data_IF_665048598569
#
_entry.id   IF_665048598569
#
_cell.length_a   1.000
_cell.length_b   1.000
_cell.length_c   1.000
_cell.angle_alpha   90.00
_cell.angle_beta   90.00
_cell.angle_gamma   90.00
#
_symmetry.space_group_name_H-M   'P 1'
#
loop_
_entity.id
_entity.type
_entity.pdbx_description
1 polymer ?
#
# COMPACT_ATOMS: atom_id res chain seq x y z
N UNK A 1 43.60 25.60 -59.07
CA UNK A 1 42.38 25.91 -58.16
C UNK A 1 41.42 25.69 -58.15
N UNK A 2 40.88 24.81 -57.78
CA UNK A 2 39.61 24.57 -57.56
C UNK A 2 38.78 25.50 -57.28
N UNK A 3 37.08 25.71 -58.16
CA UNK A 3 36.23 26.24 -58.26
C UNK A 3 35.31 26.28 -56.81
N UNK A 4 35.93 27.02 -56.29
CA UNK A 4 34.37 26.48 -54.73
C UNK A 4 33.04 26.92 -55.81
N UNK A 5 32.07 25.69 -56.17
CA UNK A 5 30.97 26.12 -56.36
C UNK A 5 30.10 27.04 -55.27
N UNK A 6 29.76 28.24 -55.47
CA UNK A 6 29.27 29.00 -54.99
C UNK A 6 27.49 28.86 -55.43
N UNK A 7 27.12 28.04 -55.35
CA UNK A 7 25.73 28.07 -55.96
C UNK A 7 24.40 27.97 -54.93
N UNK A 8 25.16 27.12 -53.99
CA UNK A 8 24.35 26.92 -52.97
C UNK A 8 24.62 26.56 -51.86
N UNK A 9 24.74 26.87 -50.72
CA UNK A 9 24.72 27.33 -49.29
C UNK A 9 23.90 25.96 -48.35
N UNK A 10 24.24 24.87 -48.05
CA UNK A 10 23.52 24.03 -47.06
C UNK A 10 23.52 24.58 -45.85
N UNK A 11 22.52 24.82 -44.75
CA UNK A 11 22.59 25.03 -44.06
C UNK A 11 22.05 23.86 -42.83
N UNK A 12 22.65 23.18 -42.31
CA UNK A 12 22.03 21.95 -41.45
C UNK A 12 21.48 22.36 -40.21
N UNK A 13 20.47 22.54 -39.51
CA UNK A 13 19.53 22.52 -38.02
C UNK A 13 20.63 21.99 -37.19
N UNK A 14 21.11 22.79 -35.86
CA UNK A 14 22.32 22.81 -34.73
C UNK A 14 21.74 21.22 -34.06
N UNK A 15 20.53 20.57 -34.35
CA UNK A 15 20.12 19.35 -33.78
C UNK A 15 20.47 18.09 -34.98
N UNK A 16 20.98 18.66 -36.46
CA UNK A 16 20.87 17.53 -37.31
C UNK A 16 19.83 17.09 -37.86
N UNK A 17 18.79 17.59 -37.39
CA UNK A 17 17.02 17.19 -38.20
C UNK A 17 16.79 17.39 -39.28
N UNK A 18 17.50 18.66 -39.91
CA UNK A 18 16.77 19.54 -40.97
C UNK A 18 17.80 19.94 -41.92
N UNK A 19 17.58 20.13 -43.28
CA UNK A 19 18.71 20.64 -43.94
C UNK A 19 17.86 21.69 -44.74
N UNK A 20 18.34 23.11 -45.03
CA UNK A 20 18.22 23.78 -46.08
C UNK A 20 19.06 24.35 -46.98
N UNK A 21 18.83 24.30 -47.94
CA UNK A 21 19.22 24.95 -49.43
C UNK A 21 19.18 26.60 -49.53
N UNK A 22 20.06 27.22 -49.50
CA UNK A 22 20.10 28.66 -49.63
C UNK A 22 20.46 28.81 -50.70
N UNK A 23 19.65 29.45 -51.83
CA UNK A 23 20.43 29.97 -52.88
C UNK A 23 21.28 31.35 -53.42
N UNK A 24 22.37 31.06 -53.69
CA UNK A 24 23.69 32.05 -53.18
C UNK A 24 23.10 33.21 -54.60
N UNK A 25 23.23 34.34 -54.79
CA UNK A 25 23.81 35.13 -56.00
C UNK A 25 25.18 34.92 -56.57
N UNK A 26 25.04 34.22 -58.18
CA UNK A 26 25.92 33.63 -58.70
C UNK A 26 25.60 34.58 -60.28
N UNK A 27 25.54 35.92 -60.00
CA UNK A 27 25.25 36.83 -61.60
C UNK A 27 25.03 35.95 -62.81
N UNK A 28 26.03 35.86 -63.79
CA UNK A 28 24.79 35.35 -64.77
C UNK A 28 25.15 33.91 -64.72
N UNK A 29 25.48 32.81 -64.44
CA UNK A 29 25.75 31.62 -64.33
C UNK A 29 24.68 30.80 -63.49
N UNK A 30 23.68 29.82 -64.39
CA UNK A 30 22.49 29.46 -64.09
C UNK A 30 22.71 28.01 -63.30
N UNK A 31 22.86 28.16 -61.97
CA UNK A 31 22.79 26.98 -61.17
C UNK A 31 22.52 24.88 -61.95
N UNK A 32 23.12 23.99 -61.77
CA UNK A 32 22.53 23.10 -62.05
C UNK A 32 21.98 22.01 -61.06
N UNK A 33 21.10 21.21 -61.04
CA UNK A 33 20.77 20.07 -60.51
C UNK A 33 21.74 19.23 -59.94
N UNK A 34 23.45 19.27 -60.49
CA UNK A 34 24.74 18.19 -59.71
C UNK A 34 25.27 19.47 -59.16
N UNK A 35 25.19 20.74 -59.46
CA UNK A 35 25.78 21.49 -58.37
C UNK A 35 24.80 21.47 -56.80
N UNK A 36 23.56 21.46 -57.01
CA UNK A 36 23.24 21.56 -55.88
C UNK A 36 23.32 19.53 -54.84
N UNK A 37 23.46 19.09 -55.78
CA UNK A 37 23.13 17.55 -55.48
C UNK A 37 25.42 17.37 -54.99
N UNK A 38 26.05 18.07 -55.63
CA UNK A 38 27.54 18.23 -54.84
C UNK A 38 27.15 18.84 -53.83
N UNK A 39 26.65 20.40 -53.70
CA UNK A 39 26.64 20.97 -52.27
C UNK A 39 26.21 19.73 -51.08
N UNK A 40 24.91 19.10 -51.25
CA UNK A 40 24.39 17.95 -50.10
C UNK A 40 25.62 17.09 -50.04
N UNK A 41 26.38 16.70 -50.93
CA UNK A 41 27.26 15.55 -50.24
C UNK A 41 28.57 16.45 -49.60
N UNK A 42 29.08 17.45 -50.45
CA UNK A 42 29.78 18.11 -49.50
C UNK A 42 29.12 18.48 -47.80
N UNK A 43 27.87 19.07 -47.99
CA UNK A 43 27.72 19.03 -46.55
C UNK A 43 26.93 17.98 -45.78
N UNK A 44 27.10 16.45 -46.64
CA UNK A 44 27.13 15.50 -45.52
C UNK A 44 25.67 14.87 -45.56
N UNK A 45 24.90 15.66 -46.32
CA UNK A 45 23.20 15.37 -46.52
C UNK A 45 22.99 13.89 -46.91
N UNK A 46 23.44 12.62 -46.77
CA UNK A 46 22.47 11.23 -47.06
C UNK A 46 21.33 10.92 -46.65
N UNK A 47 20.20 11.17 -46.42
CA UNK A 47 18.80 10.78 -45.78
C UNK A 47 17.84 11.72 -45.81
N UNK A 48 16.68 11.43 -46.42
CA UNK A 48 15.64 12.13 -45.88
C UNK A 48 15.63 13.65 -46.46
N UNK A 49 16.13 13.32 -48.24
CA UNK A 49 16.06 14.36 -49.10
C UNK A 49 14.47 14.44 -49.95
N UNK A 50 14.21 15.45 -50.55
CA UNK A 50 12.82 15.28 -51.13
C UNK A 50 13.42 16.44 -52.15
N UNK A 51 13.30 15.21 -53.13
CA UNK A 51 13.60 15.65 -54.83
C UNK A 51 12.51 16.61 -55.28
N UNK A 52 11.65 16.60 -54.56
CA UNK A 52 10.70 17.84 -55.30
C UNK A 52 10.92 19.10 -54.45
N UNK A 53 11.00 19.38 -53.41
CA UNK A 53 12.06 20.62 -52.59
C UNK A 53 13.72 20.73 -53.21
N UNK A 54 14.36 20.16 -54.13
CA UNK A 54 15.54 20.38 -54.61
C UNK A 54 14.88 21.05 -56.03
N UNK A 55 14.25 20.42 -56.85
CA UNK A 55 13.64 21.25 -57.67
C UNK A 55 12.86 22.84 -57.17
N UNK A 56 12.34 23.00 -56.32
CA UNK A 56 11.67 24.18 -55.90
C UNK A 56 12.89 25.18 -55.38
N UNK A 57 14.10 24.39 -54.51
CA UNK A 57 15.25 25.14 -54.40
C UNK A 57 15.85 25.66 -55.85
N UNK A 58 16.06 24.92 -56.36
CA UNK A 58 16.43 25.31 -57.78
C UNK A 58 15.90 26.46 -58.26
N UNK A 59 14.57 26.66 -58.51
CA UNK A 59 13.86 27.39 -58.81
C UNK A 59 13.57 29.28 -57.77
N UNK A 60 14.03 28.57 -56.91
CA UNK A 60 13.83 29.96 -55.90
C UNK A 60 14.66 30.79 -56.29
N UNK A 61 13.99 32.39 -55.78
CA UNK A 61 15.02 33.20 -56.37
C UNK A 61 16.16 33.66 -55.01
N UNK A 62 17.47 34.23 -55.80
CA UNK A 62 18.87 34.37 -54.78
C UNK A 62 18.39 35.03 -53.65
N UNK A 63 18.98 34.06 -52.19
CA UNK A 63 18.76 34.90 -50.77
C UNK A 63 17.29 33.53 -49.97
N UNK A 64 16.55 33.10 -51.32
CA UNK A 64 15.26 31.90 -50.40
C UNK A 64 15.89 31.03 -49.74
N UNK A 65 15.43 30.40 -48.42
CA UNK A 65 15.51 29.42 -48.32
C UNK A 65 14.72 28.50 -48.20
N UNK A 66 15.31 26.69 -48.82
CA UNK A 66 14.00 26.39 -48.99
C UNK A 66 14.65 24.93 -48.25
N UNK A 67 13.35 24.46 -47.72
CA UNK A 67 13.95 23.06 -46.58
C UNK A 67 13.75 21.78 -48.05
N UNK A 68 14.93 21.26 -47.58
CA UNK A 68 15.48 19.97 -48.97
C UNK A 68 15.46 18.68 -48.06
N UNK A 69 15.91 18.81 -47.26
CA UNK A 69 16.13 17.18 -46.21
C UNK A 69 15.98 17.10 -44.78
N UNK A 70 14.86 16.06 -44.12
CA UNK A 70 14.42 15.82 -42.49
C UNK A 70 14.92 14.68 -42.76
N UNK A 71 15.41 14.38 -41.09
CA UNK A 71 15.92 13.39 -40.69
C UNK A 71 14.14 12.63 -39.91
N UNK A 72 14.46 11.64 -39.75
CA UNK A 72 13.57 10.79 -39.02
C UNK A 72 14.47 11.14 -37.49
N UNK A 73 12.96 11.90 -36.78
CA UNK A 73 13.13 11.91 -35.23
C UNK A 73 12.96 10.96 -34.32
N UNK A 74 14.03 10.11 -33.73
CA UNK A 74 14.10 9.38 -32.50
C UNK A 74 11.96 9.16 -32.03
N UNK A 75 11.83 7.74 -31.71
CA UNK A 75 10.17 7.47 -30.94
C UNK A 75 10.66 7.44 -29.56
N UNK A 76 10.35 8.24 -28.53
CA UNK A 76 10.37 7.73 -27.29
C UNK A 76 9.58 6.94 -26.90
N UNK A 77 10.23 6.07 -25.54
CA UNK A 77 10.09 5.09 -25.03
C UNK A 77 8.81 5.47 -24.57
N UNK A 78 8.44 4.00 -23.28
CA UNK A 78 7.87 4.02 -21.75
C UNK A 78 8.45 4.05 -20.76
N UNK A 79 8.41 4.68 -20.21
CA UNK A 79 8.74 4.69 -18.27
C UNK A 79 7.97 3.40 -18.07
N UNK A 80 9.11 2.55 -17.15
CA UNK A 80 8.06 1.69 -15.92
C UNK A 80 7.60 2.14 -14.86
N UNK A 81 6.29 1.79 -14.93
CA UNK A 81 5.10 2.20 -13.55
C UNK A 81 5.17 1.11 -12.42
N UNK A 82 5.25 1.40 -11.03
CA UNK A 82 4.95 0.32 -10.12
C UNK A 82 3.78 0.90 -9.59
N UNK A 83 2.64 -0.25 -9.57
CA UNK A 83 1.42 -0.07 -9.41
C UNK A 83 0.82 -0.75 -8.18
N UNK A 84 0.52 -0.37 -6.84
CA UNK A 84 0.04 -1.09 -5.88
C UNK A 84 -1.13 -1.34 -6.40
N UNK A 85 -1.36 -2.71 -6.19
CA UNK A 85 -2.69 -2.91 -6.35
C UNK A 85 -3.63 -2.38 -4.95
N UNK A 86 -4.73 -2.33 -5.29
CA UNK A 86 -5.61 -1.97 -4.32
C UNK A 86 -5.74 -3.30 -3.39
N UNK A 87 -5.66 -3.33 -2.42
CA UNK A 87 -5.70 -4.60 -0.89
C UNK A 87 -7.50 -4.39 -2.09
N UNK A 88 -8.17 -5.19 -1.95
CA UNK A 88 -9.55 -5.63 -2.41
C UNK A 88 -10.30 -5.03 -0.69
N UNK A 89 -10.75 -4.31 -0.56
CA UNK A 89 -11.34 -3.13 0.37
C UNK A 89 -12.65 -2.83 -0.23
N UNK A 90 -13.66 -3.09 -0.08
CA UNK A 90 -14.96 -2.08 -0.71
C UNK A 90 -14.69 -0.63 -0.36
N UNK A 91 -14.62 0.23 -0.94
CA UNK A 91 -14.54 1.53 -1.36
C UNK A 91 -15.07 1.62 0.38
N UNK A 92 -14.46 2.65 1.15
CA UNK A 92 -15.11 3.58 2.64
C UNK A 92 -15.75 4.72 1.88
N UNK A 93 -16.84 4.17 1.66
CA UNK A 93 -18.14 4.87 1.71
C UNK A 93 -18.88 4.42 3.14
N UNK A 94 -19.51 5.47 3.48
CA UNK A 94 -20.01 5.10 4.78
C UNK A 94 -21.61 4.52 4.19
N UNK A 95 -21.45 3.55 4.72
CA UNK A 95 -22.81 2.51 4.17
C UNK A 95 -24.12 3.66 4.78
N UNK A 96 -24.69 3.87 3.92
CA UNK A 96 -26.43 4.38 4.59
C UNK A 96 -27.04 3.00 4.72
N UNK A 97 -27.53 2.97 6.14
CA UNK A 97 -28.09 1.89 6.53
C UNK A 97 -29.91 2.04 5.45
N UNK A 98 -30.14 0.87 5.45
CA UNK A 98 -32.14 1.48 5.00
C UNK A 98 -32.87 2.22 5.13
N UNK A 99 -32.44 2.82 6.56
CA UNK A 99 -33.09 3.92 8.05
C UNK A 99 -32.49 5.15 7.95
N UNK A 100 -31.61 5.47 6.75
CA UNK A 100 -31.06 6.77 6.84
C UNK A 100 -29.74 7.06 7.76
N UNK A 101 -29.80 5.62 8.56
CA UNK A 101 -28.51 5.80 9.64
C UNK A 101 -26.71 5.75 8.89
N UNK A 102 -26.14 6.32 9.11
CA UNK A 102 -24.87 5.90 8.69
C UNK A 102 -23.94 5.37 9.31
N UNK A 103 -23.40 4.29 8.74
CA UNK A 103 -22.28 3.62 9.89
C UNK A 103 -20.83 3.87 9.71
N UNK A 104 -20.90 5.16 10.93
CA UNK A 104 -19.32 5.57 11.04
C UNK A 104 -18.32 4.15 11.47
N UNK A 105 -18.86 2.74 11.93
CA UNK A 105 -17.64 2.35 12.37
C UNK A 105 -17.01 1.38 11.37
N UNK A 106 -16.86 1.39 10.04
CA UNK A 106 -16.33 1.08 9.61
C UNK A 106 -14.76 2.05 8.44
N UNK A 107 -14.22 2.52 8.89
CA UNK A 107 -12.77 3.34 8.71
C UNK A 107 -12.10 2.45 7.53
N UNK A 108 -12.08 1.30 8.11
CA UNK A 108 -10.75 0.49 7.17
C UNK A 108 -9.66 0.54 6.99
N UNK A 109 -8.77 1.30 8.45
CA UNK A 109 -7.66 1.46 8.97
C UNK A 109 -6.85 0.71 8.36
N UNK A 110 -7.28 -0.89 8.26
CA UNK A 110 -6.31 -1.95 8.24
C UNK A 110 -6.25 -2.48 6.70
N UNK A 111 -4.88 -2.25 6.27
CA UNK A 111 -4.69 -3.26 5.24
C UNK A 111 -4.09 -4.44 5.06
N UNK A 112 -5.50 -5.10 5.46
CA UNK A 112 -4.90 -6.65 5.48
C UNK A 112 -4.92 -7.39 3.86
N UNK A 113 -3.34 -8.35 4.25
CA UNK A 113 -3.06 -8.98 3.20
C UNK A 113 -2.64 -10.35 3.78
N UNK A 114 -2.48 -11.30 2.34
CA UNK A 114 -3.15 -12.85 2.97
C UNK A 114 -1.59 -13.39 2.30
N UNK A 115 -1.18 -14.26 2.58
CA UNK A 115 0.12 -14.88 2.01
C UNK A 115 -0.06 -15.59 0.07
N UNK A 116 0.89 -14.93 -0.28
CA UNK A 116 0.88 -15.25 -1.89
C UNK A 116 0.29 -13.84 -2.44
N UNK A 117 -0.94 -13.44 -1.73
CA UNK A 117 -1.12 -12.07 -2.65
C UNK A 117 -0.77 -11.44 -3.03
N UNK A 118 -0.78 -10.67 -4.61
CA UNK A 118 0.13 -9.29 -5.28
C UNK A 118 0.11 -8.40 -4.82
N UNK A 119 0.69 -7.40 -3.83
CA UNK A 119 1.22 -6.52 -3.50
C UNK A 119 1.15 -5.33 -4.58
N UNK A 120 1.94 -5.56 -5.22
CA UNK A 120 2.36 -4.60 -6.65
C UNK A 120 2.57 -5.39 -7.95
N UNK A 121 2.18 -4.83 -8.92
CA UNK A 121 2.56 -5.15 -10.19
C UNK A 121 3.67 -3.97 -10.73
N UNK A 122 4.44 -3.98 -11.79
CA UNK A 122 5.37 -3.48 -12.64
C UNK A 122 4.75 -3.63 -13.82
N UNK A 123 4.52 -2.48 -14.46
CA UNK A 123 4.09 -2.83 -15.73
C UNK A 123 6.08 -1.97 -16.33
N UNK A 124 6.88 -2.83 -17.28
CA UNK A 124 7.74 -3.00 -17.73
C UNK A 124 8.31 -1.65 -18.52
N UNK A 125 8.97 -1.26 -18.71
CA UNK A 125 9.57 -0.20 -19.30
C UNK A 125 9.29 -0.56 -21.05
N UNK A 126 8.86 0.18 -21.87
CA UNK A 126 9.53 -0.30 -23.24
C UNK A 126 10.20 1.02 -23.98
N UNK A 127 11.56 0.34 -24.52
CA UNK A 127 12.75 1.36 -25.38
C UNK A 127 12.20 2.24 -26.42
N UNK A 128 12.55 3.27 -26.43
CA UNK A 128 12.68 4.67 -27.47
C UNK A 128 13.39 3.25 -28.95
N UNK A 129 12.38 4.37 -29.82
CA UNK A 129 13.36 3.87 -30.96
C UNK A 129 14.50 4.90 -31.45
N UNK A 130 15.57 4.11 -32.06
CA UNK A 130 16.59 5.43 -32.54
C UNK A 130 15.91 6.15 -34.26
N UNK A 131 16.49 7.37 -33.78
CA UNK A 131 16.18 8.29 -34.71
C UNK A 131 17.40 8.40 -35.92
N UNK A 132 16.96 9.26 -36.74
CA UNK A 132 18.78 8.99 -38.11
C UNK A 132 18.55 10.94 -38.47
N UNK A 133 19.55 11.50 -38.26
CA UNK A 133 19.66 12.56 -38.75
C UNK A 133 20.08 12.96 -40.56
N UNK A 134 19.82 14.20 -41.08
CA UNK A 134 19.69 13.83 -42.61
C UNK A 134 21.21 13.48 -43.00
N UNK A 135 21.99 13.24 -41.87
CA UNK A 135 23.71 13.15 -42.09
C UNK A 135 23.73 11.08 -41.94
N UNK A 136 22.88 10.57 -41.87
CA UNK A 136 22.74 9.37 -41.04
C UNK A 136 23.49 8.82 -39.98
N UNK A 137 23.44 9.87 -38.96
CA UNK A 137 23.91 9.93 -37.86
C UNK A 137 23.07 9.18 -37.19
N UNK A 138 22.83 8.61 -36.08
CA UNK A 138 21.99 7.86 -35.22
C UNK A 138 21.65 8.84 -33.64
N UNK A 139 20.29 8.96 -33.42
CA UNK A 139 19.53 10.00 -32.63
C UNK A 139 19.07 8.95 -31.90
N UNK A 140 19.87 9.00 -30.54
CA UNK A 140 19.85 7.86 -29.58
C UNK A 140 17.63 9.04 -28.94
N UNK A 141 16.85 7.87 -28.88
CA UNK A 141 16.02 8.40 -28.16
C UNK A 141 16.09 9.01 -26.19
N UNK A 142 15.14 9.81 -26.11
CA UNK A 142 14.84 10.27 -24.52
C UNK A 142 15.49 8.68 -23.89
N UNK A 143 16.01 9.38 -22.53
CA UNK A 143 16.10 8.06 -21.74
C UNK A 143 14.57 8.05 -20.71
N UNK A 144 14.71 5.98 -20.44
CA UNK A 144 13.52 6.00 -19.83
C UNK A 144 14.06 5.82 -18.21
N UNK A 145 12.87 5.52 -17.61
CA UNK A 145 12.97 5.16 -16.26
C UNK A 145 12.22 4.06 -16.24
N UNK A 146 13.14 3.04 -15.16
CA UNK A 146 12.66 1.84 -15.30
C UNK A 146 13.16 1.52 -13.39
N UNK A 147 12.31 1.78 -12.49
CA UNK A 147 12.25 1.43 -11.08
C UNK A 147 11.80 0.26 -10.96
N UNK A 148 12.96 -0.71 -10.15
CA UNK A 148 12.85 -2.16 -9.56
C UNK A 148 12.07 -2.23 -8.63
N UNK A 149 11.03 -3.78 -8.45
CA UNK A 149 10.90 -3.95 -7.46
C UNK A 149 11.82 -4.48 -6.00
N UNK A 150 11.69 -3.71 -5.21
CA UNK A 150 12.59 -3.83 -3.90
C UNK A 150 11.70 -4.87 -3.30
N UNK A 151 12.47 -6.21 -2.70
CA UNK A 151 11.86 -7.06 -1.64
C UNK A 151 12.17 -6.30 -0.04
N UNK A 152 10.90 -5.55 0.46
CA UNK A 152 10.69 -5.85 1.89
C UNK A 152 10.63 -6.65 2.68
N UNK A 153 10.50 -6.68 4.21
CA UNK A 153 10.47 -7.83 5.32
C UNK A 153 8.56 -8.27 4.73
N UNK A 154 9.36 -9.79 4.94
CA UNK A 154 7.74 -10.57 4.81
C UNK A 154 7.34 -10.17 3.48
N UNK A 155 8.04 -10.10 2.19
CA UNK A 155 8.03 -9.86 0.93
C UNK A 155 8.95 -10.50 -0.53
N UNK A 156 8.16 -10.66 -1.22
CA UNK A 156 8.81 -11.20 -2.49
C UNK A 156 8.64 -11.01 -3.79
N UNK A 157 9.49 -10.51 -4.31
CA UNK A 157 9.63 -10.27 -5.88
C UNK A 157 9.46 -11.48 -6.87
N UNK A 158 8.73 -11.91 -7.81
CA UNK A 158 8.60 -12.66 -8.75
C UNK A 158 10.05 -13.24 -9.32
N UNK A 159 10.12 -13.90 -10.26
CA UNK A 159 11.19 -14.13 -11.11
C UNK A 159 11.55 -13.19 -12.12
N UNK A 160 10.31 -12.74 -12.36
CA UNK A 160 10.22 -12.21 -13.74
C UNK A 160 10.42 -10.77 -13.39
N UNK A 161 10.65 -10.12 -12.50
CA UNK A 161 11.01 -9.00 -11.67
C UNK A 161 9.67 -8.13 -11.68
N UNK A 162 8.26 -8.48 -12.18
CA UNK A 162 7.43 -7.83 -12.25
C UNK A 162 6.15 -8.20 -11.07
N UNK A 163 6.19 -9.22 -10.10
CA UNK A 163 5.31 -8.70 -9.14
C UNK A 163 6.12 -8.80 -7.53
N UNK A 164 5.48 -8.14 -6.85
CA UNK A 164 5.72 -8.10 -5.31
C UNK A 164 4.59 -9.02 -4.77
N UNK A 165 4.84 -9.97 -4.18
CA UNK A 165 4.11 -10.85 -3.41
C UNK A 165 4.29 -11.13 -2.13
N UNK A 166 3.07 -11.25 -1.37
CA UNK A 166 3.29 -10.83 0.28
C UNK A 166 3.73 -12.56 0.74
N UNK A 167 4.64 -13.00 1.92
CA UNK A 167 5.31 -14.59 2.08
C UNK A 167 4.25 -14.66 3.90
N UNK A 168 3.37 -13.77 4.24
CA UNK A 168 2.87 -14.46 5.02
C UNK A 168 1.45 -13.17 5.04
N UNK A 169 0.61 -14.00 6.12
CA UNK A 169 -1.01 -13.32 6.15
C UNK A 169 -0.57 -12.22 7.24
N UNK A 170 -1.38 -10.88 7.13
CA UNK A 170 -0.89 -9.65 8.02
C UNK A 170 -1.55 -8.52 7.67
N UNK A 171 -0.38 -7.31 7.44
CA UNK A 171 -1.05 -5.79 6.84
C UNK A 171 0.18 -5.37 6.13
N UNK A 172 -0.21 -4.90 5.58
CA UNK A 172 0.65 -4.13 4.47
C UNK A 172 1.31 -2.48 5.48
N UNK A 173 2.90 -2.36 5.25
CA UNK A 173 3.28 -1.04 5.54
C UNK A 173 3.85 -0.77 4.59
N UNK A 174 3.54 0.56 4.22
CA UNK A 174 4.33 1.09 3.23
C UNK A 174 5.09 2.90 3.75
N UNK A 175 6.41 2.72 4.01
CA UNK A 175 7.10 3.72 5.22
C UNK A 175 8.39 4.25 3.82
N UNK A 176 7.96 5.47 4.23
CA UNK A 176 8.87 6.35 2.99
C UNK A 176 10.40 6.48 3.92
N UNK A 177 11.64 5.84 3.03
CA UNK A 177 12.69 5.74 3.60
C UNK A 177 13.83 6.70 3.32
N UNK A 178 13.22 8.12 2.97
CA UNK A 178 13.86 9.46 2.14
C UNK A 178 14.55 9.20 0.69
N UNK A 179 15.21 10.49 0.68
CA UNK A 179 15.88 9.92 -0.98
C UNK A 179 14.62 9.50 -2.05
N UNK A 180 12.79 9.66 -1.35
CA UNK A 180 11.91 9.38 -2.50
C UNK A 180 11.74 7.67 -2.70
N UNK A 181 12.36 6.73 -1.60
CA UNK A 181 12.19 5.43 -1.29
C UNK A 181 11.34 5.00 -0.44
N UNK A 182 10.72 3.87 -1.31
CA UNK A 182 9.41 3.67 -0.54
C UNK A 182 9.92 2.04 -0.05
N UNK A 183 9.77 1.37 1.45
CA UNK A 183 9.60 0.36 1.57
C UNK A 183 8.52 -0.10 1.85
N UNK A 184 8.05 -1.02 1.01
CA UNK A 184 6.85 -2.17 1.06
C UNK A 184 7.24 -3.40 1.94
N UNK A 185 6.66 -3.83 3.27
CA UNK A 185 6.34 -4.45 3.91
C UNK A 185 5.32 -4.84 4.26
N UNK A 186 5.28 -6.44 5.02
CA UNK A 186 4.01 -6.91 5.58
C UNK A 186 4.28 -7.47 7.16
N UNK A 187 3.79 -7.07 7.69
CA UNK A 187 4.02 -7.01 9.28
C UNK A 187 2.98 -8.23 9.64
N UNK A 188 3.16 -8.91 10.93
CA UNK A 188 2.21 -9.72 11.14
C UNK A 188 1.40 -9.81 12.13
N UNK A 189 1.82 -8.35 13.11
CA UNK A 189 1.15 -7.41 14.27
C UNK A 189 0.68 -6.51 13.47
N UNK A 190 -0.61 -5.96 13.89
CA UNK A 190 -0.81 -4.28 13.59
C UNK A 190 -0.92 -3.73 14.64
N UNK A 191 -0.31 -2.40 15.22
CA UNK A 191 -0.20 -1.31 15.43
C UNK A 191 -0.93 -0.35 15.96
N UNK A 192 -2.23 -0.11 16.63
CA UNK A 192 -2.94 0.65 16.35
C UNK A 192 -2.32 1.97 17.67
N UNK A 193 -1.50 2.84 17.10
CA UNK A 193 -1.09 4.09 18.58
C UNK A 193 -2.00 4.90 18.71
N UNK A 194 -3.57 4.92 19.01
CA UNK A 194 -4.13 5.42 19.52
C UNK A 194 -5.39 4.87 19.80
N UNK A 195 -6.61 5.46 20.57
CA UNK A 195 -7.78 4.42 20.59
C UNK A 195 -8.65 4.01 19.48
N UNK A 196 -9.43 2.55 19.87
CA UNK A 196 -10.52 2.22 19.16
C UNK A 196 -11.91 3.53 19.45
N UNK A 197 -12.14 4.13 18.28
CA UNK A 197 -13.23 5.35 18.87
C UNK A 197 -13.49 5.68 17.52
N UNK A 198 -14.82 6.97 17.51
CA UNK A 198 -15.28 6.89 16.09
C UNK A 198 -14.28 7.75 15.57
N UNK A 199 -13.27 8.27 15.43
CA UNK A 199 -12.32 8.36 14.62
C UNK A 199 -11.20 7.51 14.23
N UNK A 200 -11.35 6.35 14.38
CA UNK A 200 -10.95 5.11 14.19
C UNK A 200 -11.64 4.05 13.52
N UNK A 201 -12.93 3.55 14.12
CA UNK A 201 -13.61 2.63 13.41
C UNK A 201 -13.33 1.20 14.05
N UNK A 202 -14.45 0.37 13.85
CA UNK A 202 -13.71 -0.99 14.21
C UNK A 202 -12.59 -1.70 13.29
N UNK A 203 -11.90 -2.39 14.32
CA UNK A 203 -10.35 -3.05 13.61
C UNK A 203 -11.10 -4.46 13.17
N UNK A 204 -10.26 -4.68 11.82
CA UNK A 204 -9.99 -6.26 12.12
C UNK A 204 -8.91 -6.23 11.04
N UNK A 205 -8.13 -7.68 12.12
CA UNK A 205 -7.17 -7.63 11.13
C UNK A 205 -6.78 -9.40 11.24
N UNK A 206 -6.08 -9.87 10.22
CA UNK A 206 -5.47 -10.76 9.44
C UNK A 206 -4.98 -11.09 10.33
N UNK A 207 -3.63 -10.56 10.52
CA UNK A 207 -2.87 -11.35 11.78
C UNK A 207 -3.11 -11.16 13.80
N UNK A 208 -2.11 -10.59 14.52
CA UNK A 208 -2.19 -10.09 15.44
C UNK A 208 -2.66 -8.63 15.29
N UNK A 209 -3.40 -8.65 16.60
CA UNK A 209 -3.58 -6.52 16.70
C UNK A 209 -3.22 -5.86 18.43
N UNK A 210 -2.50 -4.90 18.16
CA UNK A 210 -1.94 -4.50 19.53
C UNK A 210 -2.67 -2.92 19.16
N UNK A 211 -3.35 -2.75 20.32
CA UNK A 211 -4.38 -1.24 20.43
C UNK A 211 -3.39 -0.43 21.32
N UNK A 212 -2.95 0.60 21.54
CA UNK A 212 -1.56 1.42 22.20
C UNK A 212 -2.65 1.95 23.15
N UNK A 213 -4.41 2.48 22.57
CA UNK A 213 -4.99 3.09 23.61
C UNK A 213 -6.04 2.60 24.00
N UNK A 214 -7.65 3.23 24.16
CA UNK A 214 -8.60 2.07 24.98
C UNK A 214 -9.75 1.50 23.64
N UNK A 215 -10.16 1.06 24.17
CA UNK A 215 -11.15 0.69 23.42
C UNK A 215 -12.81 1.04 23.69
N UNK A 216 -13.22 2.08 22.71
CA UNK A 216 -14.46 2.43 24.10
C UNK A 216 -15.76 1.94 23.26
N UNK A 217 -16.81 2.76 24.07
CA UNK A 217 -18.22 2.11 23.96
C UNK A 217 -18.83 1.84 22.45
N UNK A 218 -18.90 0.19 22.15
CA UNK A 218 -19.80 -0.23 21.07
C UNK A 218 -18.63 0.05 19.81
N UNK A 219 -17.73 -0.08 19.99
CA UNK A 219 -16.29 -0.34 18.92
C UNK A 219 -15.96 -1.94 19.07
N UNK A 220 -15.69 -2.46 18.35
CA UNK A 220 -15.63 -3.86 17.98
C UNK A 220 -13.30 -3.52 17.61
N UNK A 221 -12.97 -4.68 18.32
CA UNK A 221 -11.38 -5.42 17.59
C UNK A 221 -11.56 -6.39 17.43
N UNK A 222 -11.26 -7.37 16.15
CA UNK A 222 -10.95 -8.71 15.99
C UNK A 222 -9.96 -9.42 14.98
N UNK A 223 -9.26 -10.20 15.83
CA UNK A 223 -8.13 -10.55 14.70
C UNK A 223 -7.98 -12.14 14.97
N UNK A 224 -6.92 -12.70 13.73
CA UNK A 224 -6.95 -13.90 13.89
C UNK A 224 -5.89 -14.81 14.74
N UNK A 225 -5.06 -13.65 14.92
CA UNK A 225 -4.04 -14.06 16.00
C UNK A 225 -4.28 -13.23 17.55
N UNK A 226 -3.40 -13.09 18.28
CA UNK A 226 -3.34 -12.67 19.61
C UNK A 226 -3.71 -11.10 19.52
N UNK A 227 -4.55 -10.49 20.42
CA UNK A 227 -4.96 -9.19 20.62
C UNK A 227 -4.36 -8.45 21.69
N UNK A 228 -3.93 -7.69 21.93
CA UNK A 228 -3.02 -6.89 22.89
C UNK A 228 -3.96 -5.32 23.12
N UNK A 229 -4.04 -4.74 24.14
CA UNK A 229 -4.44 -3.44 24.46
C UNK A 229 -3.80 -3.25 25.76
N UNK A 230 -3.07 -1.93 25.52
CA UNK A 230 -2.32 -1.09 26.60
C UNK A 230 -2.89 -0.87 27.62
N UNK A 231 -4.58 -0.19 26.72
CA UNK A 231 -5.21 0.56 27.48
C UNK A 231 -6.40 -0.34 28.34
N UNK A 232 -7.37 0.61 28.71
CA UNK A 232 -8.61 -0.08 29.09
C UNK A 232 -9.95 -0.77 27.93
N UNK A 233 -10.83 -1.49 28.54
CA UNK A 233 -11.81 -2.19 27.07
C UNK A 233 -13.02 -1.27 28.26
N UNK A 234 -13.90 -0.82 27.45
CA UNK A 234 -15.00 -0.14 28.02
C UNK A 234 -16.33 -0.15 27.10
N UNK A 235 -16.87 -0.94 27.71
CA UNK A 235 -18.74 -1.25 26.48
C UNK A 235 -18.12 -1.73 25.53
N UNK A 236 -17.08 -2.53 25.19
CA UNK A 236 -16.62 -2.87 23.84
C UNK A 236 -16.69 -4.31 23.35
N UNK A 237 -16.83 -4.91 22.31
CA UNK A 237 -16.58 -6.13 21.87
C UNK A 237 -14.90 -6.73 21.36
N UNK A 238 -14.46 -7.54 21.94
CA UNK A 238 -13.25 -8.11 21.52
C UNK A 238 -13.14 -9.36 21.26
N UNK A 239 -12.43 -9.87 19.96
CA UNK A 239 -12.22 -11.34 19.56
C UNK A 239 -11.13 -11.69 18.94
N UNK A 240 -10.54 -12.47 19.16
CA UNK A 240 -9.20 -13.46 19.05
C UNK A 240 -9.74 -14.66 18.53
N UNK A 241 -9.86 -14.77 17.19
CA UNK A 241 -10.05 -16.23 16.85
C UNK A 241 -9.60 -17.62 17.08
N UNK A 242 -8.13 -17.21 16.98
CA UNK A 242 -7.13 -18.42 17.08
C UNK A 242 -6.02 -17.64 17.93
N UNK A 243 -6.21 -16.67 19.19
CA UNK A 243 -5.01 -16.53 20.05
C UNK A 243 -5.27 -16.18 21.28
N UNK A 244 -4.78 -15.31 22.04
CA UNK A 244 -5.18 -14.67 23.45
C UNK A 244 -5.72 -13.49 23.40
N UNK A 245 -6.08 -12.52 24.16
CA UNK A 245 -6.48 -11.45 24.28
C UNK A 245 -5.66 -10.84 25.62
N UNK A 246 -5.01 -9.59 25.77
CA UNK A 246 -4.26 -9.21 26.70
C UNK A 246 -4.84 -7.74 27.27
N UNK A 247 -5.68 -7.75 28.00
CA UNK A 247 -5.82 -5.92 28.43
C UNK A 247 -4.71 -5.81 29.43
N UNK A 248 -3.75 -4.43 29.17
CA UNK A 248 -3.14 -3.79 30.44
C UNK A 248 -3.53 -3.61 31.28
N UNK A 249 -4.57 -3.14 31.04
CA UNK A 249 -5.55 -2.57 32.58
C UNK A 249 -6.80 -3.21 32.71
N UNK A 250 -8.19 -2.33 32.51
CA UNK A 250 -9.53 -3.24 33.22
C UNK A 250 -10.14 -3.07 32.00
N UNK A 251 -11.20 -3.83 32.47
CA UNK A 251 -12.45 -4.05 31.33
C UNK A 251 -13.27 -3.34 31.91
N UNK A 252 -14.32 -2.38 31.75
CA UNK A 252 -15.30 -2.32 31.92
C UNK A 252 -16.67 -2.33 31.39
N UNK A 253 -17.31 -3.42 31.50
CA UNK A 253 -18.51 -3.65 30.39
C UNK A 253 -19.78 -2.69 30.46
N UNK A 254 -20.14 -2.27 31.34
CA UNK A 254 -21.07 -1.78 31.25
C UNK A 254 -22.47 -2.65 30.97
N UNK A 255 -22.26 -3.73 31.16
CA UNK A 255 -23.26 -5.06 30.99
C UNK A 255 -23.26 -5.22 29.36
N UNK A 256 -22.47 -4.51 28.80
CA UNK A 256 -22.34 -4.82 27.25
C UNK A 256 -21.26 -5.02 26.31
N UNK A 257 -20.14 -5.36 26.97
CA UNK A 257 -18.80 -5.62 26.56
C UNK A 257 -18.99 -7.34 26.70
N UNK A 258 -18.43 -7.75 25.82
CA UNK A 258 -17.85 -8.80 25.50
C UNK A 258 -17.07 -9.62 25.12
N UNK A 259 -15.82 -10.16 25.74
CA UNK A 259 -14.16 -10.81 25.27
C UNK A 259 -14.49 -12.05 25.40
N UNK A 260 -14.04 -12.38 23.48
CA UNK A 260 -13.80 -14.38 22.82
C UNK A 260 -12.35 -13.99 22.80
N UNK A 261 -11.84 -15.06 23.09
CA UNK A 261 -10.47 -15.70 22.73
C UNK A 261 -10.56 -17.30 22.87
N UNK A 262 -9.85 -17.82 21.70
CA UNK A 262 -9.38 -18.88 21.39
C UNK A 262 -8.48 -19.61 22.60
N UNK A 263 -7.53 -18.88 22.89
CA UNK A 263 -6.97 -18.87 24.21
C UNK A 263 -7.01 -18.08 25.38
N UNK A 264 -6.04 -17.59 26.11
CA UNK A 264 -6.40 -17.09 27.00
C UNK A 264 -6.83 -15.75 27.28
N UNK A 265 -7.43 -15.17 28.42
CA UNK A 265 -7.90 -13.57 28.66
C UNK A 265 -7.24 -13.29 29.31
N UNK A 266 -6.55 -12.51 29.65
CA UNK A 266 -5.47 -11.56 30.50
C UNK A 266 -6.17 -9.98 30.94
N UNK A 267 -6.44 -9.64 32.25
CA UNK A 267 -6.67 -8.03 32.29
C UNK A 267 -6.81 -7.87 33.86
N UNK A 268 -6.13 -6.87 34.06
CA UNK A 268 -6.13 -6.32 35.46
C UNK A 268 -7.20 -6.37 36.67
N UNK A 269 -8.45 -6.04 35.83
CA UNK A 269 -9.76 -6.31 36.35
C UNK A 269 -10.62 -6.65 35.73
N UNK A 270 -12.06 -6.77 36.01
CA UNK A 270 -13.13 -7.50 34.99
C UNK A 270 -14.28 -7.02 35.71
N UNK A 271 -15.05 -5.85 35.28
CA UNK A 271 -16.20 -5.13 35.84
C UNK A 271 -17.54 -5.55 34.70
N UNK A 272 -18.45 -5.74 34.86
CA UNK A 272 -20.04 -5.46 34.35
C UNK A 272 -19.65 -6.64 33.11
N UNK A 273 -18.74 -7.13 32.90
CA UNK A 273 -18.97 -8.05 31.41
C UNK A 273 -18.78 -9.89 31.08
N UNK A 274 -19.01 -9.92 29.61
CA UNK A 274 -18.77 -10.94 29.78
C UNK A 274 -17.54 -11.73 28.88
N UNK A 275 -17.15 -13.01 29.18
CA UNK A 275 -15.95 -13.70 28.84
C UNK A 275 -16.27 -14.81 28.54
N UNK A 276 -15.83 -15.30 27.36
CA UNK A 276 -15.47 -16.56 26.92
C UNK A 276 -14.14 -17.04 26.22
N UNK A 277 -13.56 -17.43 26.93
CA UNK A 277 -12.19 -18.05 26.67
C UNK A 277 -11.70 -19.38 26.65
N UNK A 278 -11.38 -20.17 25.72
CA UNK A 278 -11.24 -21.64 25.14
C UNK A 278 -9.71 -21.91 26.06
N UNK A 279 -9.37 -21.10 26.77
CA UNK A 279 -8.04 -21.13 27.70
C UNK A 279 -8.20 -20.75 29.16
N UNK A 280 -7.67 -20.32 30.03
CA UNK A 280 -7.45 -19.43 31.19
C UNK A 280 -8.17 -17.94 31.24
N UNK A 281 -8.65 -17.65 32.21
CA UNK A 281 -8.79 -16.34 32.64
C UNK A 281 -7.78 -16.04 33.81
N UNK A 282 -7.31 -14.76 33.57
CA UNK A 282 -5.81 -14.50 34.34
C UNK A 282 -6.33 -13.21 34.61
N UNK A 283 -6.54 -12.79 35.90
CA UNK A 283 -6.66 -11.44 36.40
C UNK A 283 -5.97 -11.06 37.73
N UNK A 284 -5.74 -9.67 37.95
CA UNK A 284 -4.88 -9.43 39.18
C UNK A 284 -5.27 -9.01 40.22
N UNK A 285 -6.34 -8.31 39.91
CA UNK A 285 -7.10 -7.42 41.25
C UNK A 285 -8.51 -8.38 41.42
N UNK A 286 -9.46 -8.42 40.58
CA UNK A 286 -10.73 -8.51 40.69
C UNK A 286 -11.81 -8.95 39.74
N UNK A 287 -12.38 -9.70 39.95
CA UNK A 287 -13.93 -9.99 38.80
C UNK A 287 -15.06 -9.40 39.78
N UNK A 288 -15.79 -8.32 38.92
CA UNK A 288 -16.96 -7.73 39.30
C UNK A 288 -18.24 -8.14 38.69
N UNK A 289 -19.22 -8.41 38.75
CA UNK A 289 -20.76 -8.34 38.42
C UNK A 289 -20.68 -8.71 36.91
N UNK A 290 -19.66 -10.38 37.15
CA UNK A 290 -19.38 -10.44 35.37
C UNK A 290 -20.01 -11.80 35.24
N UNK A 291 -19.86 -12.09 33.97
CA UNK A 291 -19.66 -13.76 33.49
C UNK A 291 -19.13 -14.16 32.53
N UNK A 292 -18.18 -15.48 33.25
CA UNK A 292 -16.96 -15.72 33.06
C UNK A 292 -17.44 -17.73 32.44
N UNK A 293 -16.64 -17.33 31.27
CA UNK A 293 -16.85 -19.28 30.59
C UNK A 293 -15.39 -19.61 30.34
N UNK A 294 -14.81 -20.37 30.68
CA UNK A 294 -13.44 -21.10 30.67
C UNK A 294 -13.50 -22.09 30.45
N UNK A 295 -12.37 -22.72 29.62
CA UNK A 295 -11.88 -24.33 29.41
C UNK A 295 -11.11 -24.41 30.34
N UNK A 296 -9.73 -23.57 30.51
CA UNK A 296 -9.00 -24.18 31.41
C UNK A 296 -9.70 -23.35 33.00
N UNK A 297 -8.73 -22.60 33.91
CA UNK A 297 -8.69 -22.09 34.95
C UNK A 297 -9.36 -20.44 34.73
N UNK A 298 -9.54 -20.22 36.74
CA UNK A 298 -10.19 -18.99 36.62
C UNK A 298 -9.36 -18.39 37.91
N UNK A 299 -7.79 -17.70 37.73
CA UNK A 299 -6.66 -17.33 38.49
C UNK A 299 -7.16 -15.38 38.88
N UNK A 300 -7.22 -15.24 40.27
CA UNK A 300 -7.05 -13.74 40.72
C UNK A 300 -6.09 -13.82 41.37
N UNK A 301 -5.15 -13.76 41.05
CA UNK A 301 -3.16 -13.68 41.81
C UNK A 301 -2.68 -12.68 42.63
N UNK A 302 -3.63 -11.19 42.47
CA UNK A 302 -2.83 -9.77 43.07
C UNK A 302 -3.79 -9.60 44.24
N UNK A 303 -3.86 -8.00 44.44
CA UNK A 303 -4.48 -7.81 45.64
C UNK A 303 -5.75 -6.65 45.19
N UNK A 304 -6.86 -6.80 45.65
CA UNK A 304 -7.63 -7.47 46.45
C UNK A 304 -8.11 -9.47 46.31
N UNK A 305 -8.12 -9.67 45.06
CA UNK A 305 -7.88 -10.86 44.73
C UNK A 305 -8.99 -11.82 44.58
N UNK A 306 -9.97 -10.68 44.51
CA UNK A 306 -11.58 -11.21 44.50
C UNK A 306 -12.94 -11.12 43.48
N UNK A 307 -13.46 -11.77 43.72
CA UNK A 307 -14.61 -12.78 42.65
C UNK A 307 -15.63 -12.27 43.43
N UNK A 308 -16.47 -11.48 43.03
CA UNK A 308 -17.59 -10.89 43.98
C UNK A 308 -19.14 -10.22 42.51
N UNK A 309 -19.83 -11.53 42.80
CA UNK A 309 -20.91 -10.93 42.11
C UNK A 309 -20.81 -11.41 40.19
N UNK A 310 -22.27 -12.54 40.55
CA UNK A 310 -22.33 -12.60 38.82
C UNK A 310 -21.89 -14.56 38.67
N UNK A 311 -21.37 -14.67 37.41
CA UNK A 311 -21.49 -16.18 37.15
C UNK A 311 -20.32 -16.72 36.86
N UNK A 312 -19.58 -17.61 36.84
CA UNK A 312 -18.29 -18.04 36.37
C UNK A 312 -18.15 -19.59 36.75
N UNK A 313 -17.25 -19.97 35.36
CA UNK A 313 -17.79 -21.41 35.06
C UNK A 313 -16.18 -22.03 34.51
N UNK A 314 -15.92 -22.86 35.01
CA UNK A 314 -13.81 -22.89 34.81
C UNK A 314 -14.32 -24.68 34.77
N UNK A 315 -13.15 -25.38 33.74
CA UNK A 315 -13.25 -26.36 33.98
C UNK A 315 -12.02 -27.56 34.99
N UNK A 316 -11.22 -26.60 34.78
CA UNK A 316 -9.89 -27.52 35.77
C UNK A 316 -9.67 -26.53 37.19
N UNK A 317 -9.24 -25.18 37.11
CA UNK A 317 -8.58 -24.62 38.47
C UNK A 317 -9.45 -23.48 38.28
N UNK A 318 -10.16 -23.34 40.14
CA UNK A 318 -9.98 -21.66 40.41
C UNK A 318 -9.06 -21.64 41.71
N UNK A 319 -8.39 -20.22 41.34
CA UNK A 319 -7.55 -20.07 42.37
C UNK A 319 -7.92 -18.74 42.91
N UNK A 320 -8.51 -17.98 43.41
CA UNK A 320 -8.93 -16.77 44.26
C UNK A 320 -8.66 -16.85 45.60
N UNK A 321 -8.70 -15.16 46.18
CA UNK A 321 -8.48 -15.06 47.65
C UNK A 321 -9.61 -14.68 48.12
N UNK A 322 -10.67 -14.56 47.41
CA UNK A 322 -11.86 -13.77 48.48
C UNK A 322 -13.39 -14.22 47.43
N UNK A 323 -13.96 -14.84 47.87
CA UNK A 323 -15.43 -14.82 47.36
C UNK A 323 -16.61 -14.10 47.82
N UNK A 324 -17.25 -13.54 46.87
CA UNK A 324 -18.14 -12.67 47.74
C UNK A 324 -17.88 -11.16 48.70
N UNK A 325 -18.63 -10.30 49.38
CA UNK A 325 -18.38 -9.22 49.78
C UNK A 325 -19.88 -9.16 50.66
N UNK A 326 -19.88 -7.98 51.61
CA UNK A 326 -20.51 -8.23 52.73
C UNK A 326 -21.59 -7.54 52.04
N UNK A 327 -21.61 -6.68 50.87
CA UNK A 327 -22.60 -6.40 50.39
C UNK A 327 -23.50 -7.34 49.65
N UNK A 328 -23.61 -8.72 50.14
CA UNK A 328 -24.22 -9.76 49.87
C UNK A 328 -24.20 -9.87 48.27
N UNK A 329 -23.62 -9.83 47.20
CA UNK A 329 -23.82 -10.09 45.63
C UNK A 329 -24.04 -11.59 45.85
N UNK A 330 -24.79 -11.81 44.76
CA UNK A 330 -25.06 -13.37 44.54
C UNK A 330 -23.64 -13.61 43.78
N UNK A 331 -23.16 -14.35 44.16
CA UNK A 331 -22.02 -15.37 43.14
C UNK A 331 -21.69 -16.28 43.29
N UNK A 332 -21.68 -16.63 41.93
CA UNK A 332 -21.79 -18.68 41.38
C UNK A 332 -20.75 -19.19 40.94
N UNK A 333 -20.27 -20.02 40.94
CA UNK A 333 -19.35 -20.59 40.42
C UNK A 333 -19.44 -22.04 40.21
N UNK A 334 -19.19 -22.60 38.87
CA UNK A 334 -19.28 -23.78 38.33
C UNK A 334 -18.51 -24.64 38.35
N UNK A 335 -18.37 -25.93 38.25
CA UNK A 335 -16.67 -26.68 38.03
C UNK A 335 -17.20 -27.29 37.23
N UNK A 336 -16.69 -28.19 35.60
CA UNK A 336 -16.75 -29.06 34.94
C UNK A 336 -17.99 -28.88 33.95
N UNK A 337 -18.79 -28.02 33.98
CA UNK A 337 -19.32 -27.46 32.82
C UNK A 337 -19.07 -25.88 32.72
N UNK A 338 -18.51 -26.14 31.28
CA UNK A 338 -18.55 -25.48 30.20
C UNK A 338 -19.81 -25.09 29.54
N UNK A 339 -20.51 -24.44 29.72
CA UNK A 339 -21.75 -23.89 29.22
C UNK A 339 -21.45 -22.82 28.28
N UNK A 340 -20.77 -22.94 27.20
CA UNK A 340 -20.63 -21.93 25.78
C UNK A 340 -22.52 -21.98 25.84
N UNK A 341 -22.50 -20.61 26.02
CA UNK A 341 -24.04 -20.40 24.83
C UNK A 341 -23.60 -20.42 23.13
N UNK A 342 -23.94 -21.70 23.16
CA UNK A 342 -23.93 -21.55 21.43
C UNK A 342 -24.26 -20.11 20.42
N UNK A 343 -23.54 -19.69 20.48
CA UNK A 343 -23.56 -18.32 19.48
C UNK A 343 -24.63 -17.76 18.23
#
# INVERSE_FOLDING_TARGET
MAEINHFFRIEISPDGMTAHAIRLDSGAKVPTLDDLKNALVKAGVRYGIDEEALKTAMNSPPGAKTFIASGAPPKPGCDAVIHLKETPTKKSAPKLLLDGKVDYKDMQLVKNVVKGQVIAEKEPAIAGMPGMTVKRVPVDPPPIKDPQLEAGPNTAVTPDGLKLLSLIDGHLVIESMGLGRQEIRVDKTFVLKRSVDMATGNIYCIGNCEVRGNVTEGFKVVAQGDIKILGSVEGAEVTSHGGNVEISKGLIGQGKAVIRALHDVKANFIENAVIETGGNVVVEEHIMHSKIFSAGGVYIEGKPGALIGGETSFVTKMKVRQIGSEANPKTKFYMGNWIARSA
#
